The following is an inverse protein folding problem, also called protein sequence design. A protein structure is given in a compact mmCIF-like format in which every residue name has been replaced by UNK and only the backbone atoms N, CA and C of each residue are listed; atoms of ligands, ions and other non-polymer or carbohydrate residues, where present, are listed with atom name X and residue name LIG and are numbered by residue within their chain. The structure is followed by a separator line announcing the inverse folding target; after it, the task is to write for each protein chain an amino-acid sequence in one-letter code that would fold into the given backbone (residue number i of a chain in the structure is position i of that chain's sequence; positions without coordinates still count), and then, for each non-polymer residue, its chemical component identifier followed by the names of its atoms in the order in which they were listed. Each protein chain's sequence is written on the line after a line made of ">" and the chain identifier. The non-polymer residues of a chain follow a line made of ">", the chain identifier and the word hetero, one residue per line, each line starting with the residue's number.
data_IF_839467411572
#
_entry.id   IF_839467411572
#
_cell.length_a   1.000
_cell.length_b   1.000
_cell.length_c   1.000
_cell.angle_alpha   90.00
_cell.angle_beta   90.00
_cell.angle_gamma   90.00
#
_symmetry.space_group_name_H-M   'P 1'
#
loop_
_entity.id
_entity.type
_entity.pdbx_description
1 polymer ?
#
# COMPACT_ATOMS: atom_id res chain seq x y z
N UNK A 1 6.71 -15.58 27.72
CA UNK A 1 6.38 -15.42 26.42
C UNK A 1 6.70 -16.05 25.60
N UNK A 2 6.63 -16.74 24.74
CA UNK A 2 6.99 -17.73 23.73
C UNK A 2 7.64 -17.69 22.64
N UNK A 3 8.78 -17.35 22.17
CA UNK A 3 9.46 -16.73 21.09
C UNK A 3 8.90 -18.00 19.76
N UNK A 4 8.09 -17.90 18.97
CA UNK A 4 8.15 -18.76 17.92
C UNK A 4 9.06 -18.82 17.01
N UNK A 5 9.75 -19.40 16.84
CA UNK A 5 11.28 -19.61 16.36
C UNK A 5 10.66 -20.35 14.31
N UNK A 6 10.72 -19.60 14.07
CA UNK A 6 9.81 -20.03 12.22
C UNK A 6 10.67 -20.05 11.27
N UNK A 7 12.48 -20.40 11.87
CA UNK A 7 13.70 -20.90 10.69
C UNK A 7 13.38 -22.27 10.14
N UNK A 8 12.07 -22.87 10.34
CA UNK A 8 12.14 -24.21 9.71
C UNK A 8 11.21 -25.00 9.30
N UNK A 9 9.81 -24.47 9.38
CA UNK A 9 8.55 -24.48 9.51
C UNK A 9 7.79 -24.65 8.40
N UNK A 10 7.31 -25.22 7.38
CA UNK A 10 6.85 -24.92 5.80
C UNK A 10 6.42 -23.96 5.67
N UNK A 11 5.95 -23.07 4.57
CA UNK A 11 6.28 -21.00 4.58
C UNK A 11 4.45 -21.33 4.99
N UNK A 12 3.81 -21.98 4.78
CA UNK A 12 2.28 -22.14 4.99
C UNK A 12 1.89 -22.19 6.22
N UNK A 13 2.64 -22.41 7.43
CA UNK A 13 2.62 -22.77 8.57
C UNK A 13 3.07 -21.57 9.88
N UNK A 14 4.29 -20.99 8.88
CA UNK A 14 4.60 -19.32 9.28
C UNK A 14 3.08 -18.74 8.89
N UNK A 15 2.92 -18.39 7.51
CA UNK A 15 1.93 -17.49 6.98
C UNK A 15 0.46 -17.78 8.07
N UNK A 16 0.43 -18.70 8.51
CA UNK A 16 -1.32 -18.83 9.59
C UNK A 16 -0.39 -18.49 10.49
N UNK A 17 0.99 -18.77 11.38
CA UNK A 17 1.09 -18.23 12.92
C UNK A 17 0.98 -16.50 12.17
N UNK A 18 1.36 -15.68 11.90
CA UNK A 18 1.28 -14.30 11.05
C UNK A 18 0.16 -13.96 11.35
N UNK A 19 -0.94 -15.03 10.57
CA UNK A 19 -2.13 -14.21 10.59
C UNK A 19 -2.92 -14.00 12.00
N UNK A 20 -2.96 -15.33 12.49
CA UNK A 20 -2.99 -15.40 14.02
C UNK A 20 -2.46 -14.29 14.99
N UNK A 21 -1.14 -13.76 14.48
CA UNK A 21 -0.47 -12.27 15.33
C UNK A 21 -1.37 -11.62 15.00
N UNK A 22 -1.49 -11.18 13.73
CA UNK A 22 -2.22 -9.90 13.08
C UNK A 22 -3.79 -9.96 13.66
N UNK A 23 -4.03 -10.75 13.99
CA UNK A 23 -5.80 -10.81 14.40
C UNK A 23 -5.90 -10.40 16.09
N UNK A 24 -4.88 -10.63 16.81
CA UNK A 24 -4.81 -10.25 18.29
C UNK A 24 -3.48 -9.26 18.08
N UNK A 25 -3.70 -8.13 18.65
CA UNK A 25 -2.65 -7.57 18.19
C UNK A 25 -2.09 -7.22 20.00
N UNK A 26 -2.69 -7.34 20.68
CA UNK A 26 -2.90 -7.57 22.18
C UNK A 26 -1.70 -8.43 22.51
N UNK A 27 -1.70 -9.31 21.41
CA UNK A 27 -0.96 -9.97 21.96
C UNK A 27 0.43 -10.84 21.13
N UNK A 28 0.73 -9.11 20.62
CA UNK A 28 2.09 -9.14 19.54
C UNK A 28 2.87 -7.90 20.32
N UNK A 29 4.30 -8.28 19.64
CA UNK A 29 4.99 -7.05 19.67
C UNK A 29 4.51 -5.38 19.24
N UNK A 30 3.49 -5.67 18.51
CA UNK A 30 2.79 -4.47 17.92
C UNK A 30 1.83 -4.30 18.84
N UNK A 31 1.19 -3.87 19.76
CA UNK A 31 -0.16 -3.30 20.53
C UNK A 31 -0.99 -2.45 19.61
N UNK A 32 -0.02 -1.75 18.90
CA UNK A 32 -0.10 -0.29 18.26
C UNK A 32 -0.69 -0.24 16.61
N UNK A 33 -0.96 -1.63 16.47
CA UNK A 33 -1.60 -1.61 14.60
C UNK A 33 -2.60 -1.66 15.14
N UNK A 34 -3.47 -1.49 14.15
CA UNK A 34 -4.70 -1.52 13.89
C UNK A 34 -5.07 -3.36 13.68
N UNK A 35 -6.19 -3.95 14.49
CA UNK A 35 -6.87 -5.59 14.20
C UNK A 35 -6.68 -5.55 12.35
N UNK A 36 -6.02 -6.57 12.29
CA UNK A 36 -6.50 -7.09 10.49
C UNK A 36 -7.72 -7.27 10.13
N UNK A 37 -8.17 -6.31 9.40
CA UNK A 37 -9.74 -5.61 8.89
C UNK A 37 -9.86 -7.25 7.96
N UNK A 38 -11.24 -7.13 7.58
CA UNK A 38 -11.61 -8.17 6.55
C UNK A 38 -10.95 -8.47 5.96
N UNK A 39 -11.07 -9.52 5.00
CA UNK A 39 -11.01 -9.40 3.45
C UNK A 39 -11.91 -8.94 2.62
N UNK A 40 -11.35 -7.35 1.87
CA UNK A 40 -11.91 -7.46 1.26
C UNK A 40 -13.14 -8.05 -0.11
N UNK A 41 -14.08 -7.26 -0.33
CA UNK A 41 -15.58 -8.74 -0.75
C UNK A 41 -15.73 -7.41 -2.09
N UNK A 42 -16.27 -8.61 -3.05
CA UNK A 42 -16.13 -7.90 -4.57
C UNK A 42 -15.29 -7.50 -5.02
N UNK A 43 -15.59 -7.20 -6.70
CA UNK A 43 -14.59 -6.55 -7.53
C UNK A 43 -15.27 -5.46 -8.50
N UNK A 44 -14.96 -4.50 -8.55
CA UNK A 44 -13.99 -3.99 -8.43
C UNK A 44 -13.82 -3.33 -6.96
N UNK A 45 -12.47 -3.25 -5.77
CA UNK A 45 -12.63 -2.74 -4.63
C UNK A 45 -12.97 -1.10 -4.52
N UNK A 46 -13.81 -1.00 -3.28
CA UNK A 46 -13.84 0.50 -3.35
C UNK A 46 -12.48 0.99 -2.21
N UNK A 47 -12.11 2.12 -2.96
CA UNK A 47 -11.16 2.88 -2.17
C UNK A 47 -11.51 3.66 -0.49
N UNK A 48 -11.00 3.95 0.05
CA UNK A 48 -10.93 3.96 1.63
C UNK A 48 -11.67 4.78 1.65
N UNK A 49 -12.90 4.88 2.34
CA UNK A 49 -13.45 5.63 3.28
C UNK A 49 -13.26 6.84 3.77
N UNK A 50 -13.52 7.67 4.69
CA UNK A 50 -12.96 8.44 5.80
C UNK A 50 -13.18 7.75 7.10
N UNK A 51 -14.17 6.88 7.17
CA UNK A 51 -14.19 6.05 8.49
C UNK A 51 -12.56 5.51 8.28
N UNK A 52 -12.91 4.20 7.26
CA UNK A 52 -11.64 3.74 7.18
C UNK A 52 -9.92 4.29 6.92
N UNK A 53 -10.39 5.54 6.90
CA UNK A 53 -8.89 6.03 6.80
C UNK A 53 -8.67 6.58 8.35
N UNK A 54 -9.60 6.84 8.78
CA UNK A 54 -9.50 7.26 10.89
C UNK A 54 -8.99 6.17 11.12
N UNK A 55 -9.57 5.04 10.80
CA UNK A 55 -9.71 3.66 12.05
C UNK A 55 -8.46 2.43 11.68
N UNK A 56 -8.10 2.91 10.17
CA UNK A 56 -6.97 1.59 9.60
C UNK A 56 -5.82 2.60 9.01
N UNK A 57 -5.85 3.58 8.15
CA UNK A 57 -4.39 4.11 7.54
C UNK A 57 -3.43 4.97 8.40
N UNK A 58 -4.52 6.10 9.37
CA UNK A 58 -3.87 6.70 10.16
C UNK A 58 -2.87 5.75 11.06
N UNK A 59 -3.56 4.77 11.99
CA UNK A 59 -2.44 4.05 12.72
C UNK A 59 -1.67 3.21 11.62
N UNK A 60 -1.91 3.08 10.37
CA UNK A 60 -0.87 2.61 9.72
C UNK A 60 0.08 2.75 9.58
N UNK A 61 0.10 3.92 9.29
CA UNK A 61 0.90 6.06 9.05
C UNK A 61 1.79 5.79 10.11
N UNK A 62 1.10 5.90 11.30
CA UNK A 62 1.98 6.13 12.69
C UNK A 62 3.18 5.05 12.88
N UNK A 63 2.68 3.72 12.21
CA UNK A 63 3.94 2.99 12.04
C UNK A 63 5.14 2.58 10.81
N UNK A 64 4.90 3.99 10.55
CA UNK A 64 6.13 4.46 9.40
C UNK A 64 5.86 4.00 7.91
N UNK A 65 4.55 3.57 7.61
CA UNK A 65 3.87 3.73 6.63
C UNK A 65 3.52 5.06 6.04
N UNK A 66 3.92 5.80 4.67
CA UNK A 66 3.82 6.85 4.37
C UNK A 66 2.50 7.00 3.09
N UNK A 67 1.81 8.17 2.72
CA UNK A 67 1.62 7.98 1.70
C UNK A 67 1.88 9.10 0.41
N UNK A 68 2.47 8.72 -0.36
CA UNK A 68 2.94 9.21 -1.89
C UNK A 68 2.27 9.39 -2.73
N UNK A 69 1.95 10.30 -3.52
CA UNK A 69 1.41 10.52 -4.31
C UNK A 69 2.49 10.81 -5.78
N UNK A 70 2.20 10.35 -6.87
CA UNK A 70 3.69 9.56 -7.43
C UNK A 70 3.11 10.11 -9.12
N UNK A 71 3.17 10.87 -9.97
CA UNK A 71 2.71 10.60 -11.54
C UNK A 71 2.91 9.10 -11.79
N UNK A 72 2.05 8.69 -12.52
CA UNK A 72 2.14 7.58 -13.64
C UNK A 72 3.56 7.82 -14.14
N UNK A 73 3.95 6.49 -14.00
CA UNK A 73 5.46 6.42 -14.85
C UNK A 73 4.79 6.41 -16.31
N UNK A 74 6.00 7.67 -16.78
CA UNK A 74 5.41 7.67 -18.52
C UNK A 74 5.22 6.72 -19.18
N UNK A 75 4.40 6.15 -19.68
CA UNK A 75 4.84 4.72 -20.86
C UNK A 75 5.32 5.60 -22.32
N UNK A 76 5.71 6.77 -22.25
CA UNK A 76 6.30 7.91 -23.47
C UNK A 76 7.22 7.09 -24.20
N UNK A 77 7.78 5.82 -23.78
CA UNK A 77 9.08 5.51 -24.76
C UNK A 77 8.58 4.62 -25.59
N UNK A 78 7.46 4.20 -26.06
CA UNK A 78 7.26 3.60 -27.30
C UNK A 78 5.64 4.00 -28.07
N UNK A 79 5.85 5.38 -28.85
CA UNK A 79 5.74 5.27 -30.26
C UNK A 79 6.20 6.55 -30.63
N UNK A 80 7.71 6.58 -31.42
CA UNK A 80 7.87 7.07 -32.33
C UNK A 80 8.27 7.38 -33.46
N UNK A 81 6.92 6.60 -33.97
CA UNK A 81 6.96 6.16 -35.09
C UNK A 81 5.61 6.23 -36.13
N UNK A 82 4.71 7.28 -35.32
CA UNK A 82 3.09 7.68 -35.76
C UNK A 82 3.44 8.84 -36.56
N UNK A 83 3.47 9.57 -37.60
CA UNK A 83 3.19 10.39 -38.68
C UNK A 83 3.32 11.58 -38.03
N UNK A 84 3.26 12.16 -39.53
CA UNK A 84 4.07 13.91 -39.73
C UNK A 84 2.71 15.07 -39.49
N UNK A 85 3.20 15.46 -38.31
CA UNK A 85 1.86 16.84 -38.46
C UNK A 85 0.63 17.15 -39.55
N UNK A 86 -0.18 16.99 -39.28
CA UNK A 86 -0.97 17.58 -40.14
C UNK A 86 -1.00 19.61 -39.53
N UNK A 87 -0.51 20.40 -40.02
CA UNK A 87 -0.24 21.60 -39.22
C UNK A 87 -1.91 22.19 -39.58
N UNK A 88 -2.81 22.29 -38.87
CA UNK A 88 -4.07 22.88 -38.69
C UNK A 88 -4.01 23.00 -37.13
N UNK A 89 -4.12 24.09 -36.56
CA UNK A 89 -4.15 24.59 -35.66
C UNK A 89 -5.76 24.66 -34.96
N UNK A 90 -5.26 23.61 -34.09
CA UNK A 90 -6.87 23.34 -33.01
C UNK A 90 -6.41 24.12 -31.89
N UNK A 91 -7.00 25.04 -31.45
CA UNK A 91 -6.44 25.86 -29.85
C UNK A 91 -6.92 24.97 -29.05
N UNK A 92 -5.66 24.61 -28.35
CA UNK A 92 -6.10 24.04 -26.77
C UNK A 92 -6.96 25.12 -25.90
N UNK A 93 -7.38 23.88 -25.17
CA UNK A 93 -8.03 24.25 -23.61
C UNK A 93 -7.88 22.52 -23.01
N UNK A 94 -7.68 21.10 -23.08
CA UNK A 94 -7.91 20.38 -22.41
C UNK A 94 -6.37 19.58 -22.52
N UNK A 95 -5.59 20.16 -22.07
CA UNK A 95 -4.48 19.33 -21.81
C UNK A 95 -4.94 18.12 -20.46
N UNK A 96 -5.02 17.12 -20.65
CA UNK A 96 -5.55 15.72 -20.09
C UNK A 96 -4.64 16.30 -18.68
N UNK A 97 -5.24 16.70 -17.37
CA UNK A 97 -4.32 16.66 -16.41
C UNK A 97 -4.11 15.48 -16.25
N UNK A 98 -2.55 15.17 -15.85
CA UNK A 98 -1.93 14.16 -15.23
C UNK A 98 -1.97 14.00 -14.13
N UNK A 99 -2.89 12.84 -13.39
CA UNK A 99 -3.29 13.00 -11.74
C UNK A 99 -2.15 11.95 -11.29
N UNK A 100 -1.26 12.43 -10.30
CA UNK A 100 -0.85 11.63 -9.62
C UNK A 100 -1.49 10.56 -8.72
N UNK A 101 -1.02 9.28 -8.58
CA UNK A 101 -1.76 8.56 -7.91
C UNK A 101 -1.05 8.22 -6.46
N UNK A 102 -1.77 7.36 -5.93
CA UNK A 102 -1.30 7.42 -4.62
C UNK A 102 -0.95 5.66 -4.11
N UNK A 103 0.10 5.67 -3.78
CA UNK A 103 0.67 4.86 -3.42
C UNK A 103 1.15 4.52 -1.33
N UNK A 104 0.75 3.79 -1.03
CA UNK A 104 1.15 3.21 0.11
C UNK A 104 2.53 3.01 0.77
N UNK A 105 3.34 3.58 0.92
CA UNK A 105 4.83 3.19 0.80
C UNK A 105 5.27 2.84 2.03
N UNK A 106 6.70 2.26 1.97
CA UNK A 106 6.94 1.54 3.55
C UNK A 106 8.58 1.34 3.47
N UNK A 107 9.61 1.77 4.28
CA UNK A 107 10.96 1.88 3.93
C UNK A 107 11.64 1.12 5.17
N UNK A 108 11.53 -0.18 5.10
CA UNK A 108 12.30 -1.19 5.57
C UNK A 108 13.97 -1.11 5.69
N UNK A 109 14.57 -1.27 6.95
CA UNK A 109 16.13 -0.99 7.41
C UNK A 109 16.35 -2.65 7.69
N UNK A 110 17.75 -2.90 7.02
CA UNK A 110 18.03 -4.39 7.11
C UNK A 110 19.24 -4.07 7.77
N UNK A 111 19.79 -5.47 8.29
CA UNK A 111 21.65 -5.16 8.64
C UNK A 111 22.31 -5.83 7.79
N UNK A 112 21.52 -6.42 6.85
CA UNK A 112 22.54 -7.32 4.83
C UNK A 112 21.39 -7.23 4.32
N UNK A 113 22.51 -7.16 3.04
CA UNK A 113 21.56 -7.02 1.81
C UNK A 113 20.42 -8.73 1.39
N UNK A 114 21.20 -9.87 2.19
CA UNK A 114 20.70 -11.08 2.60
C UNK A 114 19.33 -11.00 3.88
N UNK A 115 18.93 -10.20 4.51
CA UNK A 115 17.76 -10.14 5.12
C UNK A 115 16.88 -9.49 4.09
N UNK A 116 17.20 -8.45 3.06
CA UNK A 116 15.89 -8.13 2.25
C UNK A 116 15.69 -9.32 1.21
N UNK A 117 16.52 -10.04 0.98
CA UNK A 117 16.03 -11.29 -0.04
C UNK A 117 15.42 -11.86 0.74
N UNK A 118 15.49 -12.65 1.98
CA UNK A 118 14.53 -13.16 2.78
C UNK A 118 13.61 -12.40 3.15
N UNK A 119 13.53 -11.62 3.26
CA UNK A 119 12.29 -10.58 3.79
C UNK A 119 11.06 -10.26 2.40
N UNK A 120 11.69 -10.14 1.33
CA UNK A 120 10.98 -10.61 -0.26
C UNK A 120 10.83 -11.72 -0.26
N UNK A 121 11.39 -12.54 -0.19
CA UNK A 121 11.01 -14.52 0.34
C UNK A 121 10.10 -14.75 0.11
N UNK A 122 9.58 -14.10 1.63
CA UNK A 122 8.16 -14.08 2.91
C UNK A 122 6.89 -13.17 2.15
N UNK A 123 7.05 -11.85 1.79
CA UNK A 123 6.43 -11.30 1.42
C UNK A 123 5.92 -11.79 0.45
N UNK A 124 6.43 -12.07 -1.15
CA UNK A 124 6.13 -13.16 -1.76
C UNK A 124 5.04 -14.36 -1.54
N UNK A 125 5.35 -14.84 -0.25
CA UNK A 125 4.18 -15.73 0.12
C UNK A 125 2.69 -15.26 0.46
N UNK A 126 3.38 -13.87 0.95
CA UNK A 126 2.20 -13.52 1.17
C UNK A 126 1.19 -12.59 0.45
N UNK A 127 2.06 -12.22 -0.91
CA UNK A 127 1.31 -12.00 -1.88
C UNK A 127 0.48 -12.77 -2.89
N UNK A 128 0.95 -14.36 -2.95
CA UNK A 128 0.64 -14.94 -4.03
C UNK A 128 -0.40 -16.04 -3.27
N UNK A 129 -0.02 -16.15 -1.77
CA UNK A 129 -1.10 -18.10 -1.18
C UNK A 129 -1.97 -17.12 -0.12
N UNK A 130 -1.38 -15.51 0.51
CA UNK A 130 -2.26 -15.14 1.59
C UNK A 130 -3.46 -14.19 0.80
N UNK A 131 -2.93 -13.01 0.34
CA UNK A 131 -3.59 -11.78 0.43
C UNK A 131 -4.33 -11.98 -1.05
N UNK A 132 -3.51 -12.46 -2.10
CA UNK A 132 -3.52 -12.34 -3.79
C UNK A 132 -3.43 -11.24 -4.25
N UNK A 133 -2.59 -9.98 -3.70
CA UNK A 133 -2.33 -8.86 -3.98
C UNK A 133 -0.86 -8.55 -3.16
N UNK A 134 -0.11 -7.63 -4.26
CA UNK A 134 1.27 -7.29 -4.77
C UNK A 134 2.09 -6.23 -4.36
N UNK A 135 2.63 -5.72 -4.20
CA UNK A 135 2.99 -4.65 -4.30
C UNK A 135 3.49 -3.96 -5.67
N UNK A 136 3.40 -2.82 -6.42
CA UNK A 136 3.77 -2.19 -7.37
C UNK A 136 4.83 -2.42 -8.03
N UNK A 137 5.61 -2.11 -7.21
CA UNK A 137 7.24 -1.62 -7.27
C UNK A 137 8.17 -1.92 -5.77
N UNK A 138 9.60 -1.90 -6.44
CA UNK A 138 10.27 -1.96 -4.75
C UNK A 138 11.28 -0.84 -5.37
N UNK A 139 12.16 -0.66 -4.01
CA UNK A 139 13.95 -0.12 -4.59
C UNK A 139 14.53 -0.41 -3.58
N UNK A 140 15.63 -1.13 -3.50
CA UNK A 140 16.83 -1.29 -2.91
C UNK A 140 17.86 -0.14 -2.48
N UNK A 141 18.07 0.48 -1.37
CA UNK A 141 18.87 1.05 -1.68
C UNK A 141 20.44 1.03 -0.38
N UNK A 142 21.18 0.21 -0.37
CA UNK A 142 22.31 0.00 0.63
C UNK A 142 21.61 -1.00 0.94
N UNK A 143 21.14 -0.86 2.62
CA UNK A 143 20.09 -1.98 3.13
C UNK A 143 19.05 -1.21 3.25
N UNK A 144 18.22 -0.69 2.92
CA UNK A 144 16.80 -0.22 3.06
C UNK A 144 16.11 -0.66 1.65
N UNK A 145 14.91 -1.30 2.22
CA UNK A 145 13.81 -1.89 0.96
C UNK A 145 13.06 -0.96 1.02
N UNK A 146 12.30 -0.41 -0.09
CA UNK A 146 11.15 0.67 -0.06
C UNK A 146 10.42 0.15 -1.13
N UNK A 147 8.90 -0.55 -0.18
CA UNK A 147 8.06 -0.98 -0.86
C UNK A 147 6.81 0.00 -1.29
N UNK A 148 5.55 -0.10 -2.45
CA UNK A 148 5.03 0.58 -2.95
C UNK A 148 3.64 -0.32 -3.10
N UNK A 149 2.82 0.37 -2.99
CA UNK A 149 1.85 -0.68 -2.95
C UNK A 149 -0.02 0.09 -3.21
N UNK A 150 -0.03 -0.35 -3.62
CA UNK A 150 -1.85 0.64 -4.67
C UNK A 150 -2.47 -0.66 -5.23
N UNK A 151 -3.80 -0.55 -5.14
CA UNK A 151 -4.94 -1.05 -6.05
C UNK A 151 -5.35 -0.91 -7.24
N UNK A 152 -4.57 -1.32 -8.33
CA UNK A 152 -5.47 -1.34 -9.71
C UNK A 152 -6.59 -1.19 -10.01
N UNK A 153 -7.43 -2.36 -9.10
CA UNK A 153 -8.36 -2.36 -9.68
C UNK A 153 -9.90 -1.58 -8.36
N UNK A 154 -9.23 -0.63 -8.24
CA UNK A 154 -9.85 0.36 -7.05
C UNK A 154 -11.10 0.82 -8.12
N UNK A 155 -11.85 1.46 -7.26
CA UNK A 155 -13.31 2.15 -7.59
C UNK A 155 -13.54 3.74 -6.60
N UNK A 156 -14.25 4.31 -6.94
CA UNK A 156 -14.68 5.74 -6.36
C UNK A 156 -15.95 6.09 -6.95
N UNK A 157 -16.60 6.56 -5.56
CA UNK A 157 -18.14 7.04 -6.04
C UNK A 157 -18.24 8.65 -6.63
N UNK A 158 -18.85 8.20 -7.84
CA UNK A 158 -19.09 9.48 -8.66
C UNK A 158 -19.76 10.06 -8.05
N UNK A 159 -20.70 10.95 -7.60
CA UNK A 159 -21.30 11.68 -6.85
C UNK A 159 -22.21 13.26 -8.22
N UNK A 160 -23.08 12.94 -8.78
CA UNK A 160 -23.58 13.42 -9.68
C UNK A 160 -24.23 14.65 -9.27
N UNK A 161 -24.02 15.87 -9.44
CA UNK A 161 -24.99 16.51 -8.59
C UNK A 161 -26.29 16.92 -9.37
N UNK A 162 -27.35 17.22 -8.47
CA UNK A 162 -28.53 16.88 -8.27
C UNK A 162 -28.81 15.33 -8.36
N UNK A 163 -28.34 14.17 -9.01
CA UNK A 163 -28.38 13.05 -8.07
C UNK A 163 -28.81 11.99 -7.10
N UNK A 164 -29.51 11.41 -7.17
CA UNK A 164 -29.63 10.36 -5.75
C UNK A 164 -28.80 8.87 -6.12
N UNK A 165 -28.75 9.08 -7.94
CA UNK A 165 -27.79 7.84 -7.81
C UNK A 165 -26.03 7.77 -7.84
N UNK A 166 -25.58 6.95 -7.00
CA UNK A 166 -24.32 6.53 -6.84
C UNK A 166 -23.69 5.77 -8.35
N UNK A 167 -22.97 6.44 -8.95
CA UNK A 167 -22.09 5.64 -9.93
C UNK A 167 -20.56 5.16 -9.13
N UNK A 168 -20.12 3.90 -9.57
CA UNK A 168 -19.04 3.62 -9.50
C UNK A 168 -17.67 3.48 -10.19
N UNK A 169 -16.81 4.48 -10.10
CA UNK A 169 -15.97 4.55 -11.41
C UNK A 169 -14.91 3.87 -11.33
N UNK A 170 -13.91 2.81 -11.84
CA UNK A 170 -13.19 2.46 -11.93
C UNK A 170 -11.85 3.25 -11.68
N UNK A 171 -10.97 3.28 -10.71
CA UNK A 171 -9.90 4.14 -10.54
C UNK A 171 -8.63 3.36 -10.12
N UNK A 172 -7.52 4.06 -9.50
CA UNK A 172 -6.45 3.66 -8.95
C UNK A 172 -6.33 4.17 -7.43
N UNK A 173 -6.10 3.28 -6.25
CA UNK A 173 -6.06 4.04 -5.35
C UNK A 173 -5.67 2.74 -4.19
N UNK A 174 -5.59 3.40 -3.01
CA UNK A 174 -5.54 3.29 -1.95
C UNK A 174 -7.03 2.29 -1.07
N UNK A 175 -6.75 0.95 -0.80
CA UNK A 175 -8.43 0.41 -0.46
C UNK A 175 -7.48 -0.84 0.71
N UNK A 176 -8.69 -1.26 1.21
CA UNK A 176 -8.91 -2.41 2.69
C UNK A 176 -8.10 -3.26 2.22
N UNK A 177 -7.07 -3.30 0.79
CA UNK A 177 -6.57 -4.74 0.75
C UNK A 177 -4.88 -4.18 0.99
N UNK A 178 -4.64 -3.16 0.41
CA UNK A 178 -3.30 -2.58 0.49
C UNK A 178 -3.26 -2.01 2.02
N UNK A 179 -3.92 -1.84 3.24
CA UNK A 179 -4.23 -1.78 4.29
C UNK A 179 -3.72 -3.26 5.26
N UNK A 180 -4.95 -3.83 4.64
CA UNK A 180 -4.13 -5.98 5.45
C UNK A 180 -3.04 -6.33 5.34
N UNK A 181 -2.84 -5.82 3.84
CA UNK A 181 -1.42 -5.94 3.23
C UNK A 181 0.12 -5.23 4.28
N UNK A 182 -0.06 -4.11 4.14
CA UNK A 182 0.96 -3.66 4.95
C UNK A 182 0.85 -4.18 5.97
N UNK A 183 -0.27 -4.29 7.20
CA UNK A 183 -0.49 -4.74 8.61
C UNK A 183 0.77 -6.25 8.74
N UNK A 184 0.33 -6.98 7.33
CA UNK A 184 0.64 -8.36 7.15
C UNK A 184 2.10 -7.99 7.31
N UNK A 185 2.75 -7.44 6.26
CA UNK A 185 4.19 -7.23 5.89
C UNK A 185 4.94 -6.27 7.65
N UNK A 186 4.38 -5.38 8.21
CA UNK A 186 5.00 -4.83 8.99
C UNK A 186 5.04 -6.11 10.53
N UNK A 187 4.29 -7.04 10.62
CA UNK A 187 4.20 -8.31 11.60
C UNK A 187 5.48 -9.02 11.31
N UNK A 188 5.52 -9.41 9.84
CA UNK A 188 6.55 -10.47 9.31
C UNK A 188 8.31 -9.48 9.67
N UNK A 189 8.32 -8.48 9.52
CA UNK A 189 9.51 -7.41 9.46
C UNK A 189 9.94 -7.71 10.91
N UNK A 190 8.80 -7.35 12.35
CA UNK A 190 9.05 -7.83 13.33
C UNK A 190 9.29 -9.20 14.06
N UNK A 191 8.88 -10.11 13.19
CA UNK A 191 8.95 -10.75 13.50
C UNK A 191 10.69 -11.19 13.17
N UNK A 192 10.81 -11.36 11.82
CA UNK A 192 12.28 -11.27 11.50
C UNK A 192 13.53 -10.62 12.12
N UNK A 193 12.84 -9.44 12.41
CA UNK A 193 14.05 -8.21 12.83
C UNK A 193 13.89 -8.41 14.60
N UNK A 194 15.01 -9.46 14.73
CA UNK A 194 15.78 -9.57 16.04
C UNK A 194 16.39 -8.85 17.09
N UNK A 195 16.86 -7.92 16.32
CA UNK A 195 17.52 -6.89 16.42
C UNK A 195 17.29 -5.06 15.42
N UNK A 196 16.19 -5.10 15.52
CA UNK A 196 15.99 -3.87 15.18
C UNK A 196 16.49 -2.86 15.57
N UNK A 197 17.03 -2.02 14.32
CA UNK A 197 17.76 -0.42 15.02
C UNK A 197 16.09 -0.37 14.55
N UNK A 198 15.91 0.13 15.85
CA UNK A 198 14.56 1.68 16.48
C UNK A 198 14.35 2.46 15.37
N UNK A 199 13.88 2.44 14.25
CA UNK A 199 13.90 4.07 13.62
C UNK A 199 13.54 4.91 14.83
N UNK A 200 14.15 6.16 14.75
CA UNK A 200 13.86 7.29 15.45
C UNK A 200 12.64 7.72 15.48
N UNK A 201 11.75 7.81 16.46
CA UNK A 201 10.02 8.09 16.26
C UNK A 201 9.79 9.01 15.11
N UNK A 202 9.27 8.21 14.41
CA UNK A 202 8.73 9.12 12.81
C UNK A 202 7.16 9.86 13.52
N UNK A 203 7.62 11.11 13.41
CA UNK A 203 6.55 12.37 14.07
C UNK A 203 5.47 11.97 12.89
N UNK A 204 4.35 11.01 12.63
CA UNK A 204 3.40 10.90 12.04
C UNK A 204 3.12 12.13 11.89
N UNK A 205 3.47 13.00 10.16
CA UNK A 205 3.02 13.86 9.99
C UNK A 205 1.24 13.23 8.92
N UNK A 206 0.58 13.16 9.66
CA UNK A 206 -0.94 12.99 9.10
C UNK A 206 -1.28 14.42 8.89
N UNK A 207 -1.22 14.78 7.87
CA UNK A 207 -1.40 15.90 7.75
C UNK A 207 -3.63 15.97 6.83
N UNK A 208 -3.92 16.67 7.18
CA UNK A 208 -5.62 16.77 7.29
C UNK A 208 -5.08 16.49 5.01
N UNK A 209 -4.07 17.56 4.43
CA UNK A 209 -4.30 17.47 3.15
C UNK A 209 -4.09 16.34 2.75
N UNK A 210 -3.10 15.27 3.55
CA UNK A 210 -3.22 13.66 2.76
C UNK A 210 -4.54 12.92 2.91
N UNK A 211 -5.50 13.37 3.82
CA UNK A 211 -6.57 12.90 4.23
C UNK A 211 -7.49 13.33 3.00
N UNK A 212 -7.62 14.72 2.75
CA UNK A 212 -8.65 15.50 1.96
C UNK A 212 -8.16 15.25 0.12
N UNK A 213 -6.68 14.98 -0.18
CA UNK A 213 -6.19 14.27 -1.46
C UNK A 213 -6.69 13.10 -1.49
N UNK A 214 -6.77 12.40 -0.39
CA UNK A 214 -7.15 10.10 -0.50
C UNK A 214 -8.75 10.74 -1.35
N UNK A 215 -9.67 11.16 -0.28
CA UNK A 215 -10.85 11.34 -0.45
C UNK A 215 -11.44 12.24 -2.01
N UNK A 216 -10.29 13.25 -2.38
CA UNK A 216 -10.57 14.27 -3.71
C UNK A 216 -11.57 14.99 -3.05
N UNK A 217 -11.56 15.39 -1.93
CA UNK A 217 -11.88 16.72 -1.47
C UNK A 217 -11.12 18.18 -1.79
N UNK A 218 -11.59 19.13 -2.21
CA UNK A 218 -10.80 20.23 -2.73
C UNK A 218 -10.17 21.21 -1.13
#
# INVERSE_FOLDING_TARGET
>A
MNVVNLSSTPHLENLLALYRLAQDPAKTKCPELPTLPPRAKGYPTPCLTRPEIQELLIPVVEHGWTVEFKLPEDKTTQSENDEPDCGCGHSSADTPHVRELPFLVRRYRFNSPTGIQEYLSDVRNISNIGENHHYDSYTITSNELALFVQTHSAKKPRHFVGGSTTEWVPTVGITVRDIRYAILLEHLYRLQDTNAVTDPPHTPYTDQLMIDRLLGTP
#
